data_IF_296024614905
#
_entry.id   IF_296024614905
#
_cell.length_a   1.000
_cell.length_b   1.000
_cell.length_c   1.000
_cell.angle_alpha   90.00
_cell.angle_beta   90.00
_cell.angle_gamma   90.00
#
_symmetry.space_group_name_H-M   'P 1'
#
loop_
_entity.id
_entity.type
_entity.pdbx_description
1 polymer ?
#
# COMPACT_ATOMS: atom_id res chain seq x y z
N UNK A 1 22.54 9.07 12.23
CA UNK A 1 22.01 10.15 11.97
C UNK A 1 21.24 9.71 10.36
N UNK A 2 20.01 9.66 10.32
CA UNK A 2 19.57 9.14 9.39
C UNK A 2 19.57 10.20 8.03
N UNK A 3 20.01 9.36 7.15
CA UNK A 3 20.42 9.65 5.76
C UNK A 3 19.52 10.39 5.07
N UNK A 4 17.95 11.11 5.65
CA UNK A 4 17.13 11.49 5.32
C UNK A 4 16.90 12.80 5.90
N UNK A 5 16.04 13.93 5.01
CA UNK A 5 15.86 15.19 5.59
C UNK A 5 14.36 15.08 5.42
N UNK A 6 13.53 15.32 6.72
CA UNK A 6 11.94 15.03 7.58
C UNK A 6 11.58 15.99 7.86
N UNK A 7 10.72 17.31 7.46
CA UNK A 7 10.57 17.80 8.26
C UNK A 7 8.95 18.47 8.55
N UNK A 8 8.30 19.18 9.32
CA UNK A 8 6.98 18.77 9.74
C UNK A 8 5.97 19.64 8.10
N UNK A 9 6.85 20.44 6.98
CA UNK A 9 6.55 21.03 6.45
C UNK A 9 5.81 19.66 5.41
N UNK A 10 6.85 18.30 4.91
CA UNK A 10 6.94 17.34 4.43
C UNK A 10 5.22 16.63 4.79
N UNK A 11 4.82 16.66 5.81
CA UNK A 11 3.18 16.18 6.07
C UNK A 11 2.41 16.59 5.19
N UNK A 12 2.37 17.46 4.28
CA UNK A 12 1.26 18.57 3.66
C UNK A 12 1.90 18.55 2.48
N UNK A 13 1.23 19.52 1.31
CA UNK A 13 1.50 18.85 -0.11
C UNK A 13 2.37 19.49 -0.61
N UNK A 14 3.24 18.83 -1.32
CA UNK A 14 4.20 19.63 -2.09
C UNK A 14 3.62 20.50 -3.27
N UNK A 15 4.36 21.65 -3.27
CA UNK A 15 4.36 22.40 -4.60
C UNK A 15 4.30 20.97 -5.71
N UNK A 16 3.82 20.85 -6.46
CA UNK A 16 4.03 20.39 -7.73
C UNK A 16 4.79 20.82 -9.18
N UNK A 17 6.32 19.88 -9.20
CA UNK A 17 7.14 20.36 -10.14
C UNK A 17 6.19 20.63 -11.52
N UNK A 18 7.18 20.35 -12.26
CA UNK A 18 7.14 20.53 -14.06
C UNK A 18 7.22 19.17 -14.84
N UNK A 19 7.69 17.87 -13.91
CA UNK A 19 7.26 16.73 -14.49
C UNK A 19 6.13 16.63 -14.84
N UNK A 20 5.33 16.27 -15.92
CA UNK A 20 4.08 15.46 -16.65
C UNK A 20 3.45 14.56 -15.41
N UNK A 21 4.19 13.67 -14.99
CA UNK A 21 3.62 12.36 -14.59
C UNK A 21 4.31 13.18 -12.86
N UNK A 22 4.09 13.98 -12.15
CA UNK A 22 4.18 14.32 -10.86
C UNK A 22 3.26 13.45 -9.83
N UNK A 23 3.63 12.70 -8.75
CA UNK A 23 2.39 12.30 -7.87
C UNK A 23 2.96 12.56 -6.82
N UNK A 24 1.95 12.94 -5.84
CA UNK A 24 1.95 12.88 -4.26
C UNK A 24 1.21 11.82 -3.76
N UNK A 25 1.30 11.30 -2.86
CA UNK A 25 0.51 10.32 -2.65
C UNK A 25 0.05 9.92 -0.59
N UNK A 26 -0.43 10.04 -0.46
CA UNK A 26 -0.99 9.32 0.96
C UNK A 26 -1.60 8.06 0.98
N UNK A 27 -1.12 7.12 1.77
CA UNK A 27 -1.65 5.97 2.01
C UNK A 27 -1.88 5.42 3.39
N UNK A 28 -3.25 5.01 3.90
CA UNK A 28 -2.90 4.29 4.98
C UNK A 28 -3.20 2.77 5.25
N UNK A 29 -3.08 1.83 6.36
CA UNK A 29 -3.87 0.72 6.34
C UNK A 29 -3.88 0.26 7.59
N UNK A 30 -4.85 -0.40 8.04
CA UNK A 30 -5.22 -0.91 9.81
C UNK A 30 -5.84 -2.41 9.68
N UNK A 31 -5.21 -3.31 10.14
CA UNK A 31 -5.69 -4.90 10.19
C UNK A 31 -5.26 -5.45 11.46
N UNK A 32 -6.90 -6.02 11.96
CA UNK A 32 -7.28 -6.60 12.71
C UNK A 32 -7.56 -7.57 13.05
N UNK A 33 -6.62 -8.43 14.18
CA UNK A 33 -6.32 -9.92 14.17
C UNK A 33 -7.08 -10.73 14.23
N UNK A 34 -8.05 -10.61 15.70
CA UNK A 34 -9.00 -10.84 16.39
C UNK A 34 -10.53 -11.70 15.28
N UNK A 35 -10.92 -10.72 13.91
CA UNK A 35 -11.84 -11.00 13.09
C UNK A 35 -11.24 -10.97 11.51
N UNK A 36 -9.74 -10.60 11.53
CA UNK A 36 -9.27 -11.42 10.40
C UNK A 36 -9.82 -9.96 9.34
N UNK A 37 -9.50 -9.03 9.34
CA UNK A 37 -10.27 -7.75 8.40
C UNK A 37 -9.43 -6.95 8.33
N UNK A 38 -9.78 -5.69 8.09
CA UNK A 38 -9.20 -4.82 7.46
C UNK A 38 -9.06 -4.16 6.61
N UNK A 39 -8.64 -3.17 6.08
CA UNK A 39 -8.35 -2.58 4.60
C UNK A 39 -7.21 -1.03 4.57
N UNK A 40 -7.61 -0.74 3.21
CA UNK A 40 -6.61 0.21 3.24
C UNK A 40 -6.89 1.54 2.53
N UNK A 41 -6.52 2.40 2.42
CA UNK A 41 -6.94 3.59 1.25
C UNK A 41 -5.73 4.87 0.80
N UNK A 42 -5.74 5.00 -0.40
CA UNK A 42 -4.60 5.54 -0.81
C UNK A 42 -5.39 6.53 -2.04
N UNK A 43 -5.26 7.81 -1.76
CA UNK A 43 -4.87 9.29 -2.29
C UNK A 43 -3.83 9.90 -3.18
N UNK A 44 -3.96 9.37 -4.04
CA UNK A 44 -2.54 10.35 -5.20
C UNK A 44 -3.01 11.35 -6.50
N UNK A 45 -2.54 12.47 -6.03
CA UNK A 45 -2.61 13.51 -6.72
C UNK A 45 -1.06 13.38 -7.77
N UNK A 46 -2.30 13.59 -9.05
CA UNK A 46 -1.61 13.75 -9.96
C UNK A 46 -2.50 15.00 -10.92
N UNK A 47 -1.62 16.31 -10.02
CA UNK A 47 -2.14 17.47 -10.59
C UNK A 47 -1.88 17.72 -11.93
N UNK A 48 -0.35 17.57 -12.47
CA UNK A 48 -0.18 18.19 -13.79
C UNK A 48 -0.42 17.17 -14.69
N UNK A 49 -0.80 15.60 -14.42
CA UNK A 49 -2.21 15.13 -15.72
C UNK A 49 -3.71 15.61 -15.35
N UNK A 50 -4.33 16.38 -14.13
CA UNK A 50 -5.11 16.84 -14.42
C UNK A 50 -6.25 15.81 -13.26
N UNK A 51 -5.92 14.97 -12.95
CA UNK A 51 -6.63 13.65 -12.09
C UNK A 51 -6.11 13.35 -10.50
N UNK A 52 -6.79 13.15 -9.58
CA UNK A 52 -6.48 12.19 -8.82
C UNK A 52 -6.55 10.29 -9.06
N UNK A 53 -5.97 9.59 -8.09
CA UNK A 53 -6.06 8.39 -8.28
C UNK A 53 -6.65 8.01 -6.71
N UNK A 54 -7.69 7.72 -6.37
CA UNK A 54 -8.79 7.26 -5.59
C UNK A 54 -8.56 6.16 -4.86
N UNK A 55 -8.55 5.47 -4.16
CA UNK A 55 -8.28 3.70 -3.83
C UNK A 55 -8.77 3.26 -2.37
N UNK A 56 -9.84 3.00 -2.51
CA UNK A 56 -10.31 1.85 -0.72
C UNK A 56 -10.96 0.41 -1.68
N UNK A 57 -10.10 -0.14 -0.09
CA UNK A 57 -10.48 -1.60 -0.25
C UNK A 57 -10.37 -2.72 0.49
N UNK A 58 -11.08 -2.47 1.41
CA UNK A 58 -11.55 -3.26 2.67
C UNK A 58 -11.93 -4.96 2.70
N UNK A 59 -11.10 -5.65 3.40
CA UNK A 59 -11.60 -7.24 3.72
C UNK A 59 -12.66 -7.21 5.15
N UNK A 60 -14.09 -6.90 4.41
CA UNK A 60 -15.11 -7.62 6.07
C UNK A 60 -14.85 -8.86 6.74
N UNK A 61 -15.35 -8.74 7.67
CA UNK A 61 -15.53 -9.62 8.72
C UNK A 61 -16.15 -10.82 8.10
N UNK A 62 -17.41 -10.96 7.41
CA UNK A 62 -17.90 -12.10 6.76
C UNK A 62 -16.79 -12.36 5.69
N UNK A 63 -15.79 -11.89 5.07
CA UNK A 63 -15.30 -12.51 3.66
C UNK A 63 -15.59 -11.39 2.68
N UNK A 64 -16.22 -10.82 2.66
CA UNK A 64 -16.99 -10.21 1.38
C UNK A 64 -15.00 -9.12 1.45
N UNK A 65 -14.92 -8.51 -0.15
CA UNK A 65 -14.37 -7.43 -0.34
C UNK A 65 -15.28 -6.56 -0.63
N UNK A 66 -15.25 -5.06 0.06
CA UNK A 66 -15.44 -4.00 -0.63
C UNK A 66 -14.33 -3.05 -1.09
N UNK A 67 -14.38 -2.69 -2.28
CA UNK A 67 -13.87 -1.52 -3.42
C UNK A 67 -14.46 -0.91 -3.73
N UNK A 68 -13.59 0.68 -4.24
CA UNK A 68 -13.67 1.35 -5.13
C UNK A 68 -12.32 1.90 -5.77
N UNK A 69 -12.34 2.28 -6.74
CA UNK A 69 -10.94 2.60 -7.91
C UNK A 69 -11.85 3.76 -8.72
N UNK A 70 -11.15 5.22 -8.71
CA UNK A 70 -11.73 6.40 -9.30
C UNK A 70 -10.32 6.95 -9.60
N UNK A 71 -11.42 8.12 -10.74
CA UNK A 71 -10.08 8.89 -11.25
C UNK A 71 -10.97 10.11 -11.23
N UNK A 72 -10.95 10.57 -10.41
CA UNK A 72 -11.81 12.20 -9.89
C UNK A 72 -10.56 13.31 -10.62
N UNK A 73 -11.53 14.30 -11.32
CA UNK A 73 -10.60 15.48 -11.85
C UNK A 73 -10.18 16.54 -10.80
N UNK A 74 -8.98 16.88 -10.66
CA UNK A 74 -8.27 17.87 -9.55
C UNK A 74 -7.42 19.06 -10.43
N UNK A 75 -7.44 20.19 -9.88
CA UNK A 75 -7.22 21.41 -10.70
C UNK A 75 -5.66 21.74 -10.35
N UNK A 76 -5.58 20.98 -9.19
CA UNK A 76 -3.74 21.90 -8.41
C UNK A 76 -3.97 20.81 -7.19
N UNK A 77 -2.55 20.63 -6.23
CA UNK A 77 -2.07 20.13 -5.67
C UNK A 77 -2.04 20.02 -4.41
N UNK A 78 -2.80 21.17 -3.68
CA UNK A 78 -3.33 22.48 -2.64
C UNK A 78 -3.78 21.13 -1.10
N UNK A 79 -4.54 19.93 -1.41
CA UNK A 79 -5.62 19.57 -0.92
C UNK A 79 -5.48 17.53 -1.02
N UNK A 80 -5.57 17.09 -0.29
CA UNK A 80 -5.60 15.44 -0.33
C UNK A 80 -6.90 15.74 0.23
N UNK A 81 -8.01 15.97 -1.19
CA UNK A 81 -9.25 15.57 -1.03
C UNK A 81 -9.43 15.44 -2.19
N UNK A 82 -10.45 13.88 -2.51
CA UNK A 82 -11.17 14.05 -4.16
C UNK A 82 -11.81 12.65 -4.31
N UNK A 83 -13.13 12.81 -5.30
CA UNK A 83 -13.75 11.01 -5.53
C UNK A 83 -14.36 10.26 -3.70
N UNK A 84 -14.26 11.45 -2.93
CA UNK A 84 -14.88 11.42 -1.45
C UNK A 84 -14.12 10.86 -0.49
N UNK A 85 -12.69 10.67 -0.93
CA UNK A 85 -11.43 10.21 0.12
C UNK A 85 -10.83 11.54 0.39
N UNK A 86 -10.58 12.01 1.56
CA UNK A 86 -9.62 13.13 2.47
C UNK A 86 -9.11 12.84 3.32
N UNK A 87 -7.68 13.55 3.22
CA UNK A 87 -6.94 13.26 4.69
C UNK A 87 -6.59 14.02 4.94
N UNK A 88 -6.50 14.19 6.51
CA UNK A 88 -6.03 15.23 7.59
C UNK A 88 -4.50 14.67 8.10
N UNK A 89 -3.82 16.48 8.55
CA UNK A 89 -2.94 16.10 9.69
C UNK A 89 -3.97 16.46 10.76
N UNK A 90 -3.90 15.83 12.13
CA UNK A 90 -4.28 16.23 12.75
C UNK A 90 -3.38 16.93 13.90
N UNK A 91 -2.30 16.23 14.01
CA UNK A 91 -1.03 16.48 14.38
C UNK A 91 0.06 15.75 13.66
N UNK A 92 1.03 16.96 13.07
CA UNK A 92 2.07 16.15 12.40
C UNK A 92 2.77 15.16 13.06
N UNK A 93 3.40 13.98 12.51
CA UNK A 93 4.22 12.91 12.32
C UNK A 93 3.41 12.11 14.01
N UNK A 94 2.68 12.71 14.49
CA UNK A 94 1.91 12.16 15.67
C UNK A 94 0.30 11.51 14.95
N UNK A 95 -0.91 12.43 14.89
CA UNK A 95 -1.81 11.82 14.57
C UNK A 95 -2.47 12.85 13.00
N UNK A 96 -3.15 11.62 12.34
CA UNK A 96 -3.69 12.06 10.92
C UNK A 96 -5.13 10.79 11.01
N UNK A 97 -6.11 11.78 10.03
CA UNK A 97 -7.19 10.66 9.64
C UNK A 97 -7.39 10.68 8.44
N UNK A 98 -8.09 9.65 8.04
CA UNK A 98 -8.27 8.94 6.43
C UNK A 98 -10.12 9.12 6.34
N UNK A 99 -10.63 9.93 5.82
CA UNK A 99 -12.01 9.53 5.46
C UNK A 99 -12.59 9.24 4.14
N UNK A 100 -13.34 8.62 3.77
CA UNK A 100 -13.93 8.16 2.40
C UNK A 100 -15.96 8.12 2.85
N UNK A 101 -16.51 9.16 2.05
CA UNK A 101 -17.15 8.74 1.64
C UNK A 101 -17.73 8.99 0.26
N UNK A 102 -19.25 7.86 -0.35
CA UNK A 102 -19.76 7.37 -1.43
C UNK A 102 -19.74 6.40 -1.62
N UNK A 103 -20.72 5.97 -2.49
CA UNK A 103 -20.69 4.67 -3.37
C UNK A 103 -19.25 3.75 -3.40
N UNK A 104 -19.45 2.53 -2.92
CA UNK A 104 -18.57 1.37 -2.69
C UNK A 104 -19.23 0.16 -3.26
N UNK A 105 -17.90 -0.42 -4.28
CA UNK A 105 -18.72 -2.06 -4.71
C UNK A 105 -18.33 -2.78 -3.45
N UNK A 106 -19.64 -4.17 -3.29
CA UNK A 106 -19.23 -5.22 -2.20
C UNK A 106 -19.45 -6.17 -3.30
N UNK A 107 -18.56 -7.06 -3.21
CA UNK A 107 -17.90 -8.49 -3.75
C UNK A 107 -18.19 -9.21 -2.56
N UNK A 108 -18.79 -10.64 -3.18
CA UNK A 108 -19.26 -11.71 -2.28
C UNK A 108 -18.03 -12.49 -2.93
N UNK A 109 -17.58 -12.15 -4.66
CA UNK A 109 -16.43 -13.25 -5.31
C UNK A 109 -15.47 -12.13 -6.17
N UNK A 110 -14.39 -12.37 -5.23
CA UNK A 110 -13.49 -11.09 -5.80
C UNK A 110 -12.86 -11.77 -7.34
N UNK A 111 -12.87 -12.69 -7.61
CA UNK A 111 -12.42 -13.26 -8.86
C UNK A 111 -13.20 -11.75 -9.67
N UNK A 112 -14.07 -11.34 -9.52
CA UNK A 112 -14.47 -10.28 -10.43
C UNK A 112 -13.31 -9.25 -10.46
N UNK A 113 -12.52 -8.75 -9.79
CA UNK A 113 -11.13 -7.76 -9.94
C UNK A 113 -10.35 -8.28 -11.18
N UNK A 114 -10.28 -9.17 -11.48
CA UNK A 114 -9.43 -9.98 -12.47
C UNK A 114 -10.13 -9.25 -14.24
N UNK A 115 -11.68 -8.59 -14.34
CA UNK A 115 -12.06 -7.89 -15.52
C UNK A 115 -13.31 -6.67 -15.13
N UNK A 116 -11.93 -5.73 -14.82
CA UNK A 116 -12.34 -4.28 -14.88
C UNK A 116 -13.71 -3.80 -15.61
N UNK A 117 -13.83 -4.26 -16.58
CA UNK A 117 -14.99 -4.14 -17.57
C UNK A 117 -16.08 -4.64 -17.02
N UNK A 118 -16.42 -5.73 -16.60
CA UNK A 118 -17.19 -6.36 -16.00
C UNK A 118 -17.39 -6.22 -14.68
N UNK A 119 -16.49 -5.53 -13.78
CA UNK A 119 -16.64 -5.06 -12.75
C UNK A 119 -17.10 -3.63 -12.42
N UNK A 120 -16.94 -3.32 -13.15
CA UNK A 120 -17.74 -1.88 -13.23
C UNK A 120 -18.66 -1.86 -14.35
N UNK A 121 -19.03 -2.62 -14.63
CA UNK A 121 -20.57 -2.72 -15.22
C UNK A 121 -21.70 -3.50 -14.54
N UNK A 122 -20.73 -4.43 -13.81
CA UNK A 122 -22.28 -5.47 -12.79
C UNK A 122 -21.83 -5.32 -11.76
N UNK A 123 -20.28 -5.33 -10.61
CA UNK A 123 -20.57 -5.36 -9.16
C UNK A 123 -21.71 -4.21 -8.81
N UNK A 124 -22.27 -4.63 -7.64
CA UNK A 124 -23.19 -3.70 -7.14
C UNK A 124 -22.91 -2.56 -5.75
N UNK A 125 -23.34 -1.54 -5.60
CA UNK A 125 -22.56 -0.61 -5.07
C UNK A 125 -23.99 -0.14 -4.61
N UNK A 126 -22.72 0.27 -2.99
CA UNK A 126 -23.91 0.18 -1.65
C UNK A 126 -22.93 1.95 -1.53
N UNK A 127 -23.55 2.76 -0.33
CA UNK A 127 -23.45 4.20 0.29
C UNK A 127 -22.37 3.52 1.28
N UNK A 128 -21.33 4.53 1.48
CA UNK A 128 -20.19 3.82 2.79
C UNK A 128 -19.41 5.11 3.56
N UNK A 129 -19.68 4.90 4.11
CA UNK A 129 -18.59 6.07 4.94
C UNK A 129 -17.54 5.32 5.99
N UNK A 130 -16.39 5.60 5.69
CA UNK A 130 -14.60 4.77 5.82
C UNK A 130 -13.91 5.93 6.66
N UNK A 131 -14.15 5.86 7.88
CA UNK A 131 -12.59 6.79 8.85
C UNK A 131 -12.48 6.09 9.39
N UNK A 132 -10.77 6.09 9.15
CA UNK A 132 -9.52 5.66 9.85
C UNK A 132 -8.90 7.15 10.46
N UNK A 133 -9.08 6.91 11.54
CA UNK A 133 -8.15 7.88 12.60
C UNK A 133 -6.95 6.86 13.03
N UNK A 134 -5.64 7.30 12.91
CA UNK A 134 -4.17 6.81 13.02
C UNK A 134 -3.23 7.69 13.96
N UNK A 135 -3.03 6.66 14.80
CA UNK A 135 -1.81 7.37 15.90
C UNK A 135 -0.30 6.47 15.88
N UNK A 136 0.51 7.53 16.13
CA UNK A 136 1.95 7.26 15.81
C UNK A 136 2.45 6.13 16.78
N UNK A 137 2.91 4.76 16.34
CA UNK A 137 3.16 4.09 17.55
C UNK A 137 4.96 4.17 17.67
N UNK A 138 5.55 4.80 16.31
CA UNK A 138 7.01 4.73 16.04
C UNK A 138 7.27 6.20 15.57
N UNK A 139 8.68 6.28 15.34
CA UNK A 139 8.93 7.41 14.80
C UNK A 139 8.48 7.59 13.46
N UNK A 140 8.76 8.36 12.90
CA UNK A 140 9.11 8.39 10.95
C UNK A 140 10.02 7.64 10.69
N UNK A 141 10.35 7.36 9.38
CA UNK A 141 11.10 6.14 8.01
C UNK A 141 11.15 6.76 7.49
N UNK A 142 12.64 7.67 6.62
CA UNK A 142 12.39 7.97 5.29
C UNK A 142 12.73 9.74 5.68
N UNK A 143 12.12 10.20 4.17
CA UNK A 143 12.03 11.38 4.26
C UNK A 143 12.73 11.68 2.52
N UNK A 144 13.41 12.55 2.15
CA UNK A 144 14.26 13.34 1.12
C UNK A 144 15.44 12.60 1.38
N UNK A 145 15.99 11.71 0.21
CA UNK A 145 17.45 11.60 0.79
C UNK A 145 18.59 12.79 0.43
N UNK A 146 19.47 13.04 1.77
CA UNK A 146 20.37 13.86 1.49
C UNK A 146 21.62 13.64 0.54
N UNK A 147 21.96 12.66 0.05
CA UNK A 147 23.21 12.12 -0.71
C UNK A 147 22.80 11.60 -1.81
N UNK A 148 23.47 11.94 -3.18
CA UNK A 148 22.65 11.50 -4.47
C UNK A 148 23.20 10.07 -4.67
N UNK A 149 23.79 8.84 -3.94
CA UNK A 149 23.62 8.03 -4.03
C UNK A 149 23.15 6.84 -2.43
N UNK A 150 22.18 8.04 -2.49
CA UNK A 150 20.98 7.34 -1.63
C UNK A 150 19.26 7.27 -2.19
N UNK A 151 18.87 6.60 -2.20
CA UNK A 151 17.29 6.18 -2.68
C UNK A 151 15.88 6.34 -1.62
N UNK A 152 15.02 6.55 -1.77
CA UNK A 152 13.82 6.10 -0.84
C UNK A 152 13.46 4.49 -0.93
N UNK A 153 12.80 4.23 -0.37
CA UNK A 153 12.65 2.89 -0.18
C UNK A 153 12.12 2.11 -1.15
N UNK A 154 11.16 3.22 -2.31
CA UNK A 154 10.78 3.05 -3.46
C UNK A 154 11.66 3.29 -4.40
N UNK A 155 12.40 3.97 -4.88
CA UNK A 155 13.82 4.21 -5.54
C UNK A 155 13.34 5.30 -5.99
N UNK A 156 14.28 6.03 -6.64
CA UNK A 156 14.44 7.44 -7.62
C UNK A 156 13.30 7.73 -8.33
N UNK A 157 12.79 6.55 -9.26
CA UNK A 157 12.16 6.55 -10.49
C UNK A 157 10.45 6.08 -9.95
N UNK A 158 10.62 6.44 -8.59
CA UNK A 158 9.14 6.10 -8.28
C UNK A 158 8.69 7.71 -6.99
N UNK A 159 9.98 8.05 -6.15
CA UNK A 159 9.90 9.10 -5.68
C UNK A 159 10.83 9.99 -5.28
N UNK A 160 10.47 11.54 -4.88
CA UNK A 160 11.90 12.02 -4.54
C UNK A 160 11.97 12.33 -2.68
N UNK A 161 11.09 12.08 -2.32
CA UNK A 161 10.86 11.84 -0.72
C UNK A 161 9.69 10.95 -0.58
N UNK A 162 10.32 10.04 0.28
CA UNK A 162 8.84 9.14 0.82
C UNK A 162 9.22 9.02 2.57
N UNK A 163 8.52 8.79 3.22
CA UNK A 163 8.16 8.38 4.38
C UNK A 163 7.32 7.49 4.64
N UNK A 164 7.71 6.49 5.54
CA UNK A 164 6.23 5.83 6.50
C UNK A 164 6.13 5.94 8.00
N UNK A 165 5.19 5.18 8.72
CA UNK A 165 4.92 5.08 9.83
C UNK A 165 4.77 4.15 10.56
N UNK A 166 4.93 3.39 11.30
CA UNK A 166 3.57 2.29 12.27
C UNK A 166 2.82 2.87 12.71
N UNK A 167 1.10 2.62 12.86
CA UNK A 167 0.47 3.17 13.88
C UNK A 167 -0.38 2.09 14.29
N UNK A 168 -1.07 3.13 15.50
CA UNK A 168 -2.44 2.65 15.72
C UNK A 168 -3.52 3.01 14.91
N UNK A 169 -4.61 2.14 14.72
CA UNK A 169 -5.38 2.92 13.88
C UNK A 169 -7.26 1.95 14.13
N UNK A 170 -7.84 3.21 14.73
CA UNK A 170 -9.12 3.10 14.56
C UNK A 170 -9.92 3.71 13.91
N UNK A 171 -11.32 2.67 13.05
CA UNK A 171 -11.70 2.49 11.85
C UNK A 171 -13.04 2.16 12.50
N UNK A 172 -13.88 3.14 11.84
CA UNK A 172 -14.84 3.35 11.81
C UNK A 172 -15.54 3.29 10.29
N UNK A 173 -16.59 1.81 10.30
CA UNK A 173 -16.91 1.66 8.96
C UNK A 173 -18.47 0.94 8.57
N UNK A 174 -19.22 1.91 8.05
CA UNK A 174 -20.53 1.62 7.66
C UNK A 174 -20.45 2.06 5.97
N UNK A 175 -21.49 0.30 5.48
CA UNK A 175 -21.39 0.18 3.89
C UNK A 175 -22.87 -0.75 4.00
N UNK A 176 -23.47 0.46 3.57
CA UNK A 176 -25.03 0.08 3.30
C UNK A 176 -26.17 -0.33 4.85
N UNK A 177 -25.12 0.39 5.12
CA UNK A 177 -25.90 0.01 6.96
C UNK A 177 -25.59 -0.63 7.67
N UNK A 178 -24.96 -1.83 7.27
CA UNK A 178 -23.91 -2.27 7.92
C UNK A 178 -22.65 -1.78 8.93
N UNK A 179 -22.57 -1.63 9.95
CA UNK A 179 -21.37 -1.53 11.12
C UNK A 179 -20.68 -1.70 11.55
N UNK A 180 -19.21 -1.65 11.13
CA UNK A 180 -17.90 -2.27 12.13
C UNK A 180 -17.27 -1.02 12.71
N UNK A 181 -16.64 -1.24 14.06
CA UNK A 181 -15.38 -0.94 14.25
C UNK A 181 -14.59 -1.57 15.26
N UNK A 182 -13.20 -1.27 14.74
CA UNK A 182 -11.99 -2.03 15.40
C UNK A 182 -11.02 -1.39 15.17
N UNK A 183 -10.31 -1.79 16.36
CA UNK A 183 -8.56 -1.70 16.65
C UNK A 183 -7.94 -2.15 16.14
N UNK A 184 -6.82 -1.41 15.25
CA UNK A 184 -6.22 -2.54 14.44
C UNK A 184 -4.77 -1.58 14.45
N UNK A 185 -3.91 -2.40 13.84
CA UNK A 185 -2.65 -1.88 13.94
C UNK A 185 -2.36 -1.86 12.29
N UNK A 186 -1.13 -0.86 11.41
CA UNK A 186 -1.05 -0.23 10.42
C UNK A 186 -0.15 0.44 10.23
N UNK A 187 0.17 0.55 8.71
CA UNK A 187 1.22 1.39 8.41
C UNK A 187 0.53 2.98 7.53
N UNK A 188 1.30 3.87 7.96
CA UNK A 188 0.97 5.18 6.40
C UNK A 188 2.46 5.35 6.15
N UNK A 189 2.28 5.71 4.82
CA UNK A 189 3.00 6.32 3.88
C UNK A 189 2.68 7.50 3.43
N UNK A 190 3.59 8.53 3.27
CA UNK A 190 3.49 9.67 1.76
C UNK A 190 4.41 9.84 1.17
N UNK A 191 4.40 9.76 0.17
CA UNK A 191 5.47 9.84 -1.24
C UNK A 191 5.27 11.12 -2.04
N UNK A 192 6.28 11.87 -2.86
CA UNK A 192 6.22 12.91 -3.36
C UNK A 192 7.16 12.87 -4.53
N UNK A 193 6.95 13.17 -6.08
CA UNK A 193 7.49 13.49 -6.76
C UNK A 193 7.10 12.38 -8.17
N UNK A 194 8.29 12.52 -8.94
CA UNK A 194 7.98 12.24 -10.91
C UNK A 194 7.69 10.74 -10.36
N UNK A 195 7.08 9.73 -10.57
CA UNK A 195 6.96 8.62 -10.85
C UNK A 195 6.21 7.86 -12.40
N UNK A 196 7.08 7.11 -12.40
CA UNK A 196 8.17 5.99 -13.57
C UNK A 196 7.22 4.58 -13.69
N UNK A 197 5.87 4.58 -13.57
CA UNK A 197 5.75 2.87 -13.63
C UNK A 197 6.14 2.04 -14.50
N UNK A 198 6.62 2.70 -15.63
CA UNK A 198 7.20 1.79 -16.65
C UNK A 198 8.09 1.24 -16.24
N UNK A 199 9.36 1.22 -15.37
CA UNK A 199 10.52 1.04 -14.93
C UNK A 199 9.92 -0.17 -14.41
N UNK A 200 9.17 -0.05 -13.57
CA UNK A 200 8.99 -1.37 -12.80
C UNK A 200 8.73 -3.09 -13.68
N UNK A 201 9.33 -3.78 -13.38
CA UNK A 201 9.09 -5.12 -14.18
C UNK A 201 8.11 -5.61 -13.07
N UNK A 202 8.38 -6.16 -11.70
CA UNK A 202 7.99 -6.55 -10.68
C UNK A 202 8.11 -6.09 -9.29
N UNK A 203 7.13 -6.08 -8.58
CA UNK A 203 7.17 -5.58 -6.88
C UNK A 203 6.66 -6.53 -5.84
N UNK A 204 6.98 -6.42 -4.82
CA UNK A 204 5.99 -7.53 -3.68
C UNK A 204 6.68 -5.84 -2.70
N UNK A 205 5.33 -5.47 -1.70
CA UNK A 205 5.66 -4.67 -0.78
C UNK A 205 4.74 -5.99 -0.05
N UNK A 206 5.55 -6.09 1.25
CA UNK A 206 5.04 -6.92 2.33
C UNK A 206 5.20 -6.13 3.69
N UNK A 207 3.96 -5.82 4.04
CA UNK A 207 3.36 -5.08 5.36
C UNK A 207 2.53 -6.17 6.71
N UNK A 208 3.24 -6.25 7.79
CA UNK A 208 2.54 -6.93 8.53
C UNK A 208 2.70 -6.41 10.53
N UNK A 209 2.10 -6.06 11.14
CA UNK A 209 1.66 -6.06 12.39
C UNK A 209 1.59 -6.85 13.52
N UNK A 210 2.04 -6.91 14.40
CA UNK A 210 2.07 -8.09 15.43
C UNK A 210 1.93 -7.01 16.87
N UNK A 211 1.34 -5.57 17.01
CA UNK A 211 0.90 -5.00 18.05
C UNK A 211 2.10 -3.90 18.13
N UNK A 212 1.96 -3.08 19.24
CA UNK A 212 2.63 -2.07 19.73
C UNK A 212 4.44 -1.91 19.20
N UNK A 213 5.00 -3.54 18.83
CA UNK A 213 5.93 -3.34 19.53
C UNK A 213 7.08 -4.21 18.76
N UNK A 214 6.09 -4.64 17.46
CA UNK A 214 6.52 -5.33 16.37
C UNK A 214 5.59 -5.20 15.06
N UNK A 215 6.69 -4.78 14.34
CA UNK A 215 5.90 -4.80 12.63
C UNK A 215 7.11 -4.65 11.57
N UNK A 216 6.27 -5.11 10.38
CA UNK A 216 7.66 -4.98 9.44
C UNK A 216 6.72 -4.07 8.04
N UNK A 217 7.84 -3.28 7.37
CA UNK A 217 7.31 -2.74 6.03
C UNK A 217 8.69 -3.00 4.90
N UNK A 218 8.69 -3.65 4.44
CA UNK A 218 9.58 -4.25 3.39
C UNK A 218 9.05 -4.55 1.67
N UNK A 219 9.90 -3.76 1.24
CA UNK A 219 10.31 -4.14 -0.55
C UNK A 219 10.53 -4.58 -1.20
N UNK A 220 10.90 -5.84 -2.18
CA UNK A 220 11.13 -6.50 -2.96
C UNK A 220 11.09 -5.79 -4.85
N UNK A 221 11.79 -5.02 -5.35
CA UNK A 221 11.35 -4.38 -6.94
C UNK A 221 12.14 -4.42 -7.35
N UNK A 222 12.01 -5.56 -8.61
CA UNK A 222 12.78 -5.47 -10.00
C UNK A 222 12.41 -4.21 -10.93
N UNK A 223 13.77 -4.00 -11.69
CA UNK A 223 13.02 -2.73 -13.43
C UNK A 223 13.12 -3.80 -13.95
N UNK A 224 12.93 -3.28 -15.24
CA UNK A 224 12.70 -3.63 -16.38
C UNK A 224 14.76 -4.43 -16.84
N UNK A 225 15.54 -3.65 -16.07
CA UNK A 225 16.55 -3.85 -16.58
C UNK A 225 17.34 -4.91 -15.91
N UNK A 226 16.36 -5.93 -14.93
CA UNK A 226 16.64 -6.95 -14.53
C UNK A 226 17.46 -6.58 -12.86
N UNK A 227 18.11 -5.45 -12.44
CA UNK A 227 18.29 -4.67 -11.11
C UNK A 227 17.36 -5.18 -10.09
N UNK A 228 17.20 -5.75 -9.20
CA UNK A 228 16.09 -6.29 -8.04
C UNK A 228 16.95 -5.16 -6.59
N UNK A 229 16.07 -4.41 -6.05
CA UNK A 229 16.49 -4.31 -5.06
C UNK A 229 15.56 -4.59 -3.63
N UNK A 230 15.85 -4.96 -2.39
CA UNK A 230 15.08 -4.90 -1.48
C UNK A 230 15.81 -4.11 -0.20
N UNK A 231 14.46 -3.18 0.26
CA UNK A 231 14.63 -2.40 1.24
C UNK A 231 13.10 -2.32 1.74
N UNK A 232 13.51 -2.09 3.27
CA UNK A 232 12.85 -1.73 4.01
C UNK A 232 12.97 -1.93 5.79
N UNK A 233 11.88 -2.00 6.39
CA UNK A 233 12.28 -1.61 7.73
C UNK A 233 11.78 -2.86 8.58
N UNK A 234 12.33 -3.31 9.40
CA UNK A 234 11.68 -4.05 11.06
C UNK A 234 11.26 -2.99 11.95
N UNK A 235 10.28 -3.10 12.42
CA UNK A 235 10.16 -1.95 13.91
C UNK A 235 10.16 -3.17 14.88
N UNK A 236 10.98 -3.00 16.22
CA UNK A 236 11.01 -3.34 16.93
C UNK A 236 11.31 -2.67 18.36
N UNK A 237 10.58 -2.48 19.51
CA UNK A 237 10.34 -1.52 20.33
C UNK A 237 10.50 -0.29 20.36
N UNK A 238 9.75 0.31 19.75
CA UNK A 238 10.01 1.44 19.16
C UNK A 238 10.71 2.20 17.99
N UNK A 239 11.92 1.51 17.65
CA UNK A 239 12.74 1.69 17.33
C UNK A 239 12.79 1.10 15.52
N UNK A 240 13.23 1.60 14.88
CA UNK A 240 13.55 0.72 13.17
C UNK A 240 14.54 0.33 12.72
N UNK A 241 14.82 -1.14 12.41
CA UNK A 241 16.07 -1.70 11.93
C UNK A 241 15.91 -1.77 10.47
N UNK A 242 16.80 -1.01 9.46
CA UNK A 242 16.74 -1.03 7.99
C UNK A 242 17.39 -2.60 8.20
N UNK A 243 16.62 -2.84 6.58
CA UNK A 243 17.08 -4.12 6.60
C UNK A 243 18.21 -3.98 5.69
N UNK A 244 19.62 -5.45 5.49
CA UNK A 244 20.36 -5.45 4.85
C UNK A 244 20.35 -6.49 3.70
N UNK A 245 19.04 -7.50 4.08
CA UNK A 245 18.81 -8.60 3.07
C UNK A 245 17.72 -8.89 3.07
N UNK A 246 16.80 -9.81 2.24
CA UNK A 246 15.65 -10.57 2.73
C UNK A 246 15.38 -11.41 1.48
N UNK A 247 15.27 -13.04 1.83
CA UNK A 247 14.76 -14.00 1.24
C UNK A 247 13.73 -13.85 1.23
N UNK A 248 12.77 -13.81 -0.25
CA UNK A 248 11.37 -14.21 -0.33
C UNK A 248 10.68 -15.54 -0.75
N UNK A 249 10.36 -16.34 -0.56
CA UNK A 249 9.65 -17.47 -1.28
C UNK A 249 8.21 -17.12 -0.84
N UNK A 250 8.00 -17.73 -2.32
CA UNK A 250 6.63 -17.85 -2.50
C UNK A 250 5.44 -19.07 -2.98
N UNK A 251 4.59 -19.49 -2.17
CA UNK A 251 3.84 -20.78 -3.04
C UNK A 251 2.79 -20.21 -3.69
N UNK A 252 2.30 -20.81 -4.97
CA UNK A 252 1.66 -20.01 -5.49
C UNK A 252 0.59 -20.91 -6.06
N UNK A 253 -1.03 -20.34 -5.96
CA UNK A 253 -2.26 -21.62 -6.84
C UNK A 253 -1.80 -21.82 -8.09
N UNK A 254 -3.14 -22.60 -8.52
CA UNK A 254 -2.77 -22.82 -10.19
C UNK A 254 -3.08 -21.47 -10.80
N UNK A 255 -3.86 -20.48 -10.42
CA UNK A 255 -3.57 -19.11 -11.17
C UNK A 255 -2.89 -18.31 -10.84
N UNK A 256 -1.47 -18.61 -10.69
CA UNK A 256 -0.58 -18.21 -9.94
C UNK A 256 -0.39 -16.75 -8.84
N UNK A 257 -1.30 -16.95 -8.53
CA UNK A 257 -2.00 -15.95 -6.95
C UNK A 257 -0.88 -16.64 -5.72
N UNK A 258 -0.25 -15.62 -5.10
CA UNK A 258 0.65 -15.51 -3.99
C UNK A 258 -0.40 -16.61 -2.78
N UNK A 259 -0.22 -17.15 -2.51
CA UNK A 259 -0.65 -18.19 -1.15
C UNK A 259 -0.04 -18.09 0.01
N UNK A 260 0.67 -18.76 0.42
CA UNK A 260 1.89 -18.85 1.60
C UNK A 260 3.42 -17.84 1.34
N UNK A 261 3.70 -17.57 1.92
CA UNK A 261 4.91 -16.55 1.80
C UNK A 261 6.08 -17.26 3.46
N UNK A 262 7.19 -17.82 2.91
CA UNK A 262 8.15 -18.09 3.68
C UNK A 262 9.49 -16.77 3.79
N UNK A 263 9.59 -15.70 4.66
CA UNK A 263 10.31 -14.82 4.50
C UNK A 263 11.24 -14.63 5.69
N UNK A 264 12.65 -14.89 5.53
CA UNK A 264 14.01 -14.49 6.07
C UNK A 264 14.17 -13.33 5.78
N UNK A 265 14.55 -12.53 6.89
CA UNK A 265 15.30 -10.99 6.66
C UNK A 265 15.98 -11.04 7.67
N UNK A 266 17.17 -9.93 6.89
CA UNK A 266 18.32 -9.83 7.91
C UNK A 266 18.34 -8.12 8.04
N UNK A 267 18.83 -7.50 9.75
CA UNK A 267 19.67 -6.51 9.59
C UNK A 267 20.53 -6.81 10.66
N UNK A 268 21.17 -5.05 10.88
CA UNK A 268 22.99 -5.48 11.29
C UNK A 268 22.77 -6.12 13.02
N UNK A 269 21.30 -6.02 13.30
CA UNK A 269 20.79 -6.50 14.76
C UNK A 269 20.87 -8.11 15.05
N UNK A 270 20.03 -8.25 13.65
CA UNK A 270 19.42 -9.90 13.86
C UNK A 270 19.11 -10.47 12.60
N UNK A 271 18.92 -11.23 12.81
CA UNK A 271 18.39 -12.47 11.60
C UNK A 271 16.50 -13.05 12.09
N UNK A 272 15.69 -12.99 11.18
CA UNK A 272 14.26 -13.43 11.65
C UNK A 272 13.62 -14.34 10.62
N UNK A 273 12.82 -15.19 10.81
CA UNK A 273 12.03 -15.75 9.76
C UNK A 273 10.49 -15.38 10.27
N UNK A 274 10.23 -15.44 9.02
CA UNK A 274 8.14 -15.71 8.79
C UNK A 274 7.71 -16.18 7.82
N UNK A 275 6.56 -16.42 8.35
CA UNK A 275 5.54 -17.24 7.57
C UNK A 275 4.26 -16.34 7.32
N UNK A 276 4.11 -15.76 5.96
CA UNK A 276 2.37 -15.39 5.44
C UNK A 276 1.64 -16.38 5.35
N UNK A 277 0.66 -16.27 5.74
CA UNK A 277 -0.65 -16.85 4.93
C UNK A 277 -1.44 -15.98 4.25
N UNK A 278 -2.01 -15.53 3.16
CA UNK A 278 -2.83 -15.15 2.38
C UNK A 278 -4.37 -15.45 2.63
N UNK A 279 -5.10 -14.79 3.40
CA UNK A 279 -6.47 -15.38 3.59
C UNK A 279 -7.57 -15.22 2.70
N UNK A 280 -7.62 -13.92 2.33
CA UNK A 280 -8.19 -13.61 0.82
C UNK A 280 -7.51 -12.42 0.23
N UNK A 281 -7.44 -12.30 -1.20
CA UNK A 281 -6.83 -11.80 -2.33
C UNK A 281 -7.74 -10.86 -2.75
N UNK A 282 -7.54 -9.96 -3.41
CA UNK A 282 -7.93 -8.91 -4.06
C UNK A 282 -7.36 -8.96 -5.69
N UNK A 283 -7.53 -9.87 -6.74
CA UNK A 283 -6.48 -10.18 -7.66
C UNK A 283 -7.40 -8.70 -8.73
N UNK A 284 -6.55 -7.53 -8.91
CA UNK A 284 -7.37 -6.29 -9.59
C UNK A 284 -6.17 -6.95 -10.80
N UNK A 285 -6.98 -5.97 -12.30
CA UNK A 285 -6.07 -6.34 -13.65
C UNK A 285 -6.01 -4.72 -13.36
N UNK A 286 -5.04 -3.56 -14.09
CA UNK A 286 -4.87 -2.58 -14.59
C UNK A 286 -4.69 -2.66 -15.88
N UNK A 287 -4.96 -1.84 -17.18
CA UNK A 287 -4.42 -1.66 -18.23
C UNK A 287 -4.14 -0.35 -18.61
N UNK A 288 -2.62 0.63 -18.79
CA UNK A 288 -2.13 1.78 -18.76
C UNK A 288 -1.95 1.82 -20.36
N UNK A 289 -2.44 2.81 -20.81
CA UNK A 289 -1.81 3.33 -21.98
C UNK A 289 -0.38 3.79 -22.24
N UNK A 290 1.14 3.53 -22.74
CA UNK A 290 1.70 4.18 -22.38
C UNK A 290 2.27 4.18 -23.92
N UNK A 291 2.70 5.54 -24.48
CA UNK A 291 2.90 5.91 -25.67
C UNK A 291 1.84 4.73 -27.13
N UNK A 292 1.74 4.16 -27.70
CA UNK A 292 1.31 3.50 -28.84
C UNK A 292 0.97 1.88 -27.78
N UNK A 293 1.52 1.57 -26.87
CA UNK A 293 1.58 0.35 -26.06
C UNK A 293 0.63 0.18 -24.92
N UNK A 294 -0.21 -0.89 -25.16
CA UNK A 294 -0.88 -1.10 -24.16
C UNK A 294 -0.03 -2.05 -22.99
N UNK A 295 0.06 -1.32 -22.07
CA UNK A 295 0.68 -2.11 -20.36
C UNK A 295 -0.52 -2.88 -19.50
N UNK A 296 -0.26 -4.43 -19.74
CA UNK A 296 -1.09 -4.89 -18.28
C UNK A 296 -0.02 -5.05 -17.20
N UNK A 297 -0.90 -4.87 -16.24
CA UNK A 297 -0.67 -5.55 -14.81
C UNK A 297 -1.63 -6.03 -13.97
N UNK A 298 -1.10 -7.23 -13.27
CA UNK A 298 -1.96 -7.28 -12.37
C UNK A 298 -1.54 -6.95 -10.51
N UNK A 299 -2.67 -6.96 -10.39
CA UNK A 299 -1.87 -6.31 -8.64
C UNK A 299 -2.88 -7.08 -7.86
N UNK A 300 -2.29 -7.80 -7.02
CA UNK A 300 -2.45 -8.80 -5.98
C UNK A 300 -2.59 -8.81 -4.58
N UNK A 301 -3.41 -7.96 -4.35
CA UNK A 301 -3.74 -7.19 -2.85
C UNK A 301 -4.03 -8.38 -1.98
N UNK A 302 -3.32 -8.88 -1.39
CA UNK A 302 -3.57 -9.85 -0.07
C UNK A 302 -3.55 -9.71 1.35
N UNK A 303 -5.13 -9.86 1.83
CA UNK A 303 -4.90 -9.41 3.43
C UNK A 303 -4.16 -10.83 3.88
N UNK A 304 -3.18 -10.50 4.75
CA UNK A 304 -2.25 -11.87 5.31
C UNK A 304 -1.83 -11.65 6.75
N UNK A 305 -2.80 -13.16 7.07
CA UNK A 305 -1.81 -13.57 8.80
C UNK A 305 -0.28 -14.27 8.58
N UNK A 306 0.36 -12.97 9.55
CA UNK A 306 1.48 -13.23 9.48
C UNK A 306 2.00 -14.33 10.85
N UNK A 307 3.42 -14.76 10.82
CA UNK A 307 3.57 -15.54 12.25
C UNK A 307 5.07 -15.13 12.16
N UNK A 308 5.20 -14.75 12.92
CA UNK A 308 6.84 -14.28 13.60
C UNK A 308 6.91 -14.32 14.91
N UNK A 309 8.16 -15.73 15.38
CA UNK A 309 8.45 -16.51 16.57
C UNK A 309 6.93 -17.27 16.73
N UNK A 310 6.16 -16.53 18.23
CA UNK A 310 5.41 -17.08 19.17
C UNK A 310 4.42 -16.10 18.60
N UNK A 311 4.25 -15.09 17.80
CA UNK A 311 3.44 -14.18 17.47
C UNK A 311 2.41 -14.23 15.70
N UNK A 312 1.13 -13.55 16.43
CA UNK A 312 0.19 -13.78 15.48
C UNK A 312 0.26 -12.05 15.48
N UNK A 313 0.06 -12.06 13.52
CA UNK A 313 -0.46 -10.53 13.03
C UNK A 313 -0.71 -10.46 12.02
N UNK A 314 -1.40 -9.12 11.55
CA UNK A 314 -2.30 -9.23 10.43
C UNK A 314 -1.74 -7.67 9.84
N UNK A 315 -1.69 -8.04 8.30
CA UNK A 315 -1.08 -6.91 7.21
C UNK A 315 -1.50 -7.68 5.86
N UNK A 316 -0.67 -6.76 5.16
CA UNK A 316 -1.13 -6.83 3.50
C UNK A 316 0.32 -7.31 3.05
N UNK A 317 -0.45 -8.22 1.59
CA UNK A 317 0.59 -8.62 0.94
C UNK A 317 0.34 -7.97 -0.69
N UNK A 318 1.28 -7.46 -1.14
CA UNK A 318 0.89 -6.68 -2.64
C UNK A 318 1.61 -6.92 -3.65
N UNK A 319 1.63 -7.62 -4.32
CA UNK A 319 2.21 -7.90 -6.05
C UNK A 319 1.64 -7.33 -6.74
N UNK A 320 2.42 -6.39 -7.61
CA UNK A 320 2.38 -5.58 -8.56
C UNK A 320 3.25 -6.20 -9.77
N UNK A 321 2.93 -6.61 -10.82
CA UNK A 321 3.66 -7.62 -11.63
C UNK A 321 2.76 -6.86 -13.41
N UNK A 322 3.61 -7.00 -14.09
CA UNK A 322 3.46 -6.64 -15.79
C UNK A 322 3.08 -7.86 -16.07
N UNK A 323 2.03 -7.86 -16.84
CA UNK A 323 1.93 -9.47 -17.71
C UNK A 323 2.29 -8.81 -19.19
N UNK A 324 3.25 -10.04 -19.68
CA UNK A 324 3.56 -10.93 -20.92
C UNK A 324 2.65 -11.88 -21.03
N UNK A 325 2.29 -11.79 -22.33
CA UNK A 325 1.33 -12.74 -22.97
C UNK A 325 0.27 -13.15 -21.68
N UNK A 326 -0.38 -12.65 -21.47
CA UNK A 326 -1.58 -12.90 -19.89
C UNK A 326 -0.58 -13.56 -18.96
N UNK A 327 0.56 -13.75 -18.82
CA UNK A 327 1.28 -14.19 -17.59
C UNK A 327 2.34 -13.37 -16.66
N UNK A 328 2.27 -13.46 -15.45
CA UNK A 328 3.06 -12.72 -14.56
C UNK A 328 4.36 -13.05 -14.63
N UNK A 329 5.09 -11.75 -14.83
CA UNK A 329 6.97 -12.00 -15.34
C UNK A 329 7.77 -12.37 -13.90
N UNK A 330 7.22 -11.99 -12.74
CA UNK A 330 7.71 -11.84 -11.63
C UNK A 330 7.35 -13.58 -11.41
N UNK A 331 6.91 -14.36 -11.76
CA UNK A 331 6.62 -16.15 -11.52
C UNK A 331 7.52 -16.58 -11.69
N UNK A 332 8.31 -17.57 -10.96
CA UNK A 332 7.75 -17.91 -9.28
C UNK A 332 8.71 -17.28 -8.69
N UNK A 333 9.20 -15.99 -9.13
CA UNK A 333 10.15 -15.45 -8.27
C UNK A 333 9.54 -14.76 -7.19
#
# INVERSE_FOLDING_TARGET
>A
MSGFRLEHADEYNHAAGTESNFNESVYVNGFELERRCGGWMRLGNRANEGHAETQVCMYLPDGRIACQFRRPEISNNEAFAAGGLSYEVIEPFRKVAMHYEGDIMVLDDPELLRDPVRLFKTAPTTPAKIDFELEAVSPMHGGEPLSPTQETMYGRDFSLGHFNQHMRSRAAVDIGGECWRFDAWGWRDHSWGPRYWTNIYFYRLLIANFGPDRAMMLLKITDRGGRTRRQGVLQYDGDYEEITDMDLYTDWTASKDPRHLRLGVRTARRAVLMEGEILRLAPLRNRRKVGDEMLQSRIAEGLTLWRWDDREGMGITEYIEILEDEEPVGYPL
#
